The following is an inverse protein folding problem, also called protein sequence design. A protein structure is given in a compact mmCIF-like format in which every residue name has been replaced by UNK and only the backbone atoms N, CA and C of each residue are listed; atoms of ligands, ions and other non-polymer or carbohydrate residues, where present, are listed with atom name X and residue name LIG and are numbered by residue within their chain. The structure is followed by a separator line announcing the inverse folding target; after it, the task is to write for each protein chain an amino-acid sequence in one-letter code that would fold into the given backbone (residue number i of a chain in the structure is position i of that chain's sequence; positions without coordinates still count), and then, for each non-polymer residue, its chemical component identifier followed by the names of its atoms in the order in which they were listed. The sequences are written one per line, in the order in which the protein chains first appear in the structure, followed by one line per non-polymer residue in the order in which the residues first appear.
data_IF_798571569997
#
_entry.id   IF_798571569997
#
_cell.length_a   1.000
_cell.length_b   1.000
_cell.length_c   1.000
_cell.angle_alpha   90.00
_cell.angle_beta   90.00
_cell.angle_gamma   90.00
#
_symmetry.space_group_name_H-M   'P 1'
#
loop_
_entity.id
_entity.type
_entity.pdbx_description
1 polymer ?
#
# COMPACT_ATOMS: atom_id res chain seq x y z
N UNK A 1 14.83 -21.90 -0.98
CA UNK A 1 13.98 -20.49 -1.53
C UNK A 1 12.76 -20.68 -2.50
N UNK A 2 11.62 -19.76 -2.34
CA UNK A 2 10.58 -20.06 -3.01
C UNK A 2 10.53 -19.22 -4.38
N UNK A 3 9.96 -20.00 -5.37
CA UNK A 3 9.93 -19.46 -6.79
C UNK A 3 8.77 -18.40 -6.49
N UNK A 4 9.21 -17.66 -7.39
CA UNK A 4 8.08 -16.26 -7.57
C UNK A 4 7.80 -16.11 -8.79
N UNK A 5 6.53 -16.00 -9.01
CA UNK A 5 5.98 -14.97 -10.41
C UNK A 5 5.60 -13.67 -10.40
N UNK A 6 5.85 -13.37 -10.95
CA UNK A 6 4.73 -11.59 -10.79
C UNK A 6 4.23 -11.49 -12.26
N UNK A 7 2.80 -11.52 -12.27
CA UNK A 7 1.91 -10.64 -13.37
C UNK A 7 1.73 -9.29 -13.17
N UNK A 8 2.28 -8.92 -14.65
CA UNK A 8 2.28 -7.19 -14.72
C UNK A 8 3.99 -7.08 -14.30
N UNK A 9 5.02 -7.46 -14.61
CA UNK A 9 6.57 -7.43 -14.06
C UNK A 9 6.84 -5.87 -14.57
N UNK A 10 6.44 -5.83 -15.39
CA UNK A 10 6.86 -4.43 -16.63
C UNK A 10 5.86 -3.04 -16.06
N UNK A 11 5.14 -3.26 -15.19
CA UNK A 11 4.58 -1.65 -14.71
C UNK A 11 5.39 -1.12 -13.78
N UNK A 12 5.33 -0.01 -12.88
CA UNK A 12 6.40 0.14 -12.08
C UNK A 12 6.37 -0.23 -10.76
N UNK A 13 4.76 -1.26 -10.30
CA UNK A 13 4.91 -1.79 -9.19
C UNK A 13 5.21 -3.25 -9.42
N UNK A 14 5.18 -3.37 -10.41
CA UNK A 14 5.87 -5.10 -10.59
C UNK A 14 7.29 -4.92 -10.85
N UNK A 15 8.37 -3.68 -11.41
CA UNK A 15 9.66 -3.54 -11.52
C UNK A 15 10.20 -3.21 -10.04
N UNK A 16 9.21 -2.76 -9.63
CA UNK A 16 9.39 -2.38 -7.96
C UNK A 16 10.27 -3.81 -7.12
N UNK A 17 8.62 -4.65 -7.25
CA UNK A 17 9.08 -6.04 -6.92
C UNK A 17 10.04 -6.54 -7.14
N UNK A 18 10.59 -6.94 -9.21
CA UNK A 18 11.66 -7.14 -9.33
C UNK A 18 12.89 -6.75 -8.87
N UNK A 19 12.75 -5.26 -8.09
CA UNK A 19 14.19 -4.99 -7.89
C UNK A 19 14.36 -5.20 -6.45
N UNK A 20 13.10 -5.52 -5.32
CA UNK A 20 13.30 -6.08 -4.27
C UNK A 20 13.61 -7.41 -3.99
N UNK A 21 12.96 -8.01 -4.62
CA UNK A 21 13.16 -9.60 -4.98
C UNK A 21 14.49 -9.92 -5.42
N UNK A 22 15.25 -9.26 -6.05
CA UNK A 22 16.85 -9.52 -6.60
C UNK A 22 17.58 -9.90 -5.67
N UNK A 23 17.59 -8.89 -4.26
CA UNK A 23 18.41 -9.47 -3.33
C UNK A 23 18.34 -10.07 -2.35
N UNK A 24 16.80 -10.75 -2.52
CA UNK A 24 16.19 -11.35 -1.30
C UNK A 24 16.54 -12.56 -1.11
N UNK A 25 17.01 -12.66 -0.16
CA UNK A 25 18.21 -14.43 0.21
C UNK A 25 17.90 -15.86 -0.46
N UNK A 26 15.68 -15.62 0.11
CA UNK A 26 14.96 -16.96 0.27
C UNK A 26 14.12 -16.80 -1.08
N UNK A 27 13.96 -15.84 -1.74
CA UNK A 27 13.56 -15.85 -2.81
C UNK A 27 13.96 -15.78 -4.28
N UNK A 28 13.11 -16.80 -4.87
CA UNK A 28 14.05 -17.29 -6.71
C UNK A 28 12.91 -16.42 -7.75
N UNK A 29 12.81 -15.07 -8.41
CA UNK A 29 11.66 -14.76 -9.63
C UNK A 29 12.04 -16.15 -10.55
N UNK A 30 11.17 -16.76 -11.12
CA UNK A 30 11.17 -17.49 -12.30
C UNK A 30 10.41 -16.87 -13.47
N UNK A 31 9.55 -15.85 -12.94
CA UNK A 31 9.02 -15.49 -14.03
C UNK A 31 8.10 -14.19 -14.18
N UNK A 32 9.00 -13.26 -14.88
CA UNK A 32 8.74 -11.98 -15.52
C UNK A 32 7.48 -11.54 -16.60
N UNK A 33 6.17 -12.16 -16.03
CA UNK A 33 4.65 -12.04 -16.60
C UNK A 33 4.82 -10.15 -17.28
N UNK A 34 4.31 -10.11 -18.55
CA UNK A 34 4.16 -8.74 -19.40
C UNK A 34 3.08 -9.43 -20.66
N UNK A 35 2.01 -8.70 -20.85
CA UNK A 35 1.24 -8.80 -22.35
C UNK A 35 2.16 -7.63 -23.01
N UNK A 36 2.79 -7.08 -22.78
CA UNK A 36 3.34 -5.51 -23.78
C UNK A 36 4.86 -6.12 -24.36
N UNK A 37 5.56 -7.00 -23.99
CA UNK A 37 6.72 -7.38 -24.04
C UNK A 37 6.84 -8.70 -24.06
N UNK A 38 6.50 -9.57 -24.27
CA UNK A 38 6.34 -11.38 -24.35
C UNK A 38 7.72 -11.56 -24.88
N UNK A 39 8.88 -12.28 -24.56
CA UNK A 39 9.87 -12.61 -25.17
C UNK A 39 10.91 -11.66 -25.48
N UNK A 40 10.95 -9.96 -24.76
CA UNK A 40 11.83 -9.10 -24.33
C UNK A 40 12.15 -9.62 -23.60
N UNK A 41 13.35 -8.87 -23.44
CA UNK A 41 14.50 -9.01 -21.93
C UNK A 41 14.19 -8.46 -21.15
N UNK A 42 13.64 -8.80 -20.27
CA UNK A 42 13.86 -7.35 -18.83
C UNK A 42 14.35 -6.29 -18.71
N UNK A 43 15.52 -6.37 -19.12
CA UNK A 43 16.41 -5.44 -18.98
C UNK A 43 16.71 -4.63 -20.19
N UNK A 44 15.93 -4.71 -21.05
CA UNK A 44 15.58 -4.18 -22.23
C UNK A 44 14.75 -3.08 -21.93
N UNK A 45 14.06 -3.27 -21.27
CA UNK A 45 12.63 -2.46 -21.03
C UNK A 45 13.58 -1.96 -19.93
N UNK A 46 14.14 -2.27 -18.50
CA UNK A 46 14.66 -1.63 -17.28
C UNK A 46 16.09 -1.31 -17.68
N UNK A 47 16.50 -0.55 -18.11
CA UNK A 47 18.17 -0.64 -18.38
C UNK A 47 18.96 -0.33 -17.04
N UNK A 48 18.59 0.16 -15.69
CA UNK A 48 19.10 -0.30 -14.39
C UNK A 48 19.10 -1.50 -14.19
N UNK A 49 18.37 -2.85 -14.58
CA UNK A 49 18.51 -4.00 -14.56
C UNK A 49 19.62 -4.60 -15.32
N UNK A 50 20.55 -4.00 -16.26
CA UNK A 50 20.95 -4.39 -17.72
C UNK A 50 22.10 -5.65 -16.71
N UNK A 51 22.56 -6.81 -17.32
CA UNK A 51 23.27 -7.42 -16.46
C UNK A 51 22.95 -8.27 -15.18
N UNK A 52 21.78 -7.70 -14.85
CA UNK A 52 20.97 -8.06 -13.09
C UNK A 52 20.01 -8.94 -13.53
N UNK A 53 19.05 -8.68 -14.77
CA UNK A 53 17.79 -9.56 -15.03
C UNK A 53 18.17 -9.54 -16.15
N UNK A 54 18.49 -10.76 -16.75
CA UNK A 54 18.60 -11.47 -18.34
C UNK A 54 17.50 -12.06 -18.76
N UNK A 55 16.45 -12.51 -17.92
CA UNK A 55 15.16 -13.28 -18.34
C UNK A 55 14.53 -12.53 -19.06
N UNK A 56 13.74 -13.36 -19.72
CA UNK A 56 13.10 -12.96 -21.03
C UNK A 56 11.70 -12.38 -20.38
N UNK A 57 10.73 -11.65 -20.53
CA UNK A 57 9.12 -11.61 -20.30
C UNK A 57 8.62 -12.74 -20.68
N UNK A 58 7.53 -13.44 -20.39
CA UNK A 58 6.52 -14.40 -20.63
C UNK A 58 5.21 -13.52 -20.47
N UNK A 59 4.60 -14.44 -21.17
CA UNK A 59 3.13 -13.87 -21.36
C UNK A 59 2.66 -13.67 -20.12
N UNK A 60 1.24 -13.38 -19.51
CA UNK A 60 0.57 -13.56 -17.87
C UNK A 60 -0.48 -14.65 -17.94
N UNK A 61 -0.33 -15.58 -18.22
CA UNK A 61 -0.82 -17.00 -18.11
C UNK A 61 -0.55 -17.16 -16.39
N UNK A 62 -1.95 -16.91 -15.66
CA UNK A 62 -1.48 -17.37 -14.40
C UNK A 62 -1.93 -18.88 -13.85
N UNK A 63 -3.07 -19.66 -14.94
CA UNK A 63 -3.14 -20.91 -14.26
C UNK A 63 -1.86 -21.71 -14.69
N UNK A 64 -0.47 -21.55 -15.76
CA UNK A 64 0.15 -22.16 -16.00
C UNK A 64 1.25 -21.79 -15.08
N UNK A 65 1.35 -20.53 -14.92
CA UNK A 65 2.51 -20.18 -13.81
C UNK A 65 2.03 -20.46 -12.39
N UNK A 66 0.42 -20.74 -12.15
CA UNK A 66 0.88 -20.99 -10.74
C UNK A 66 0.94 -22.69 -10.40
N UNK A 67 1.40 -23.33 -11.09
CA UNK A 67 1.49 -24.56 -11.41
C UNK A 67 3.24 -24.56 -10.79
N UNK A 68 3.99 -24.13 -11.39
CA UNK A 68 5.67 -23.51 -11.30
C UNK A 68 5.92 -23.06 -10.28
N UNK A 69 4.96 -21.68 -9.54
CA UNK A 69 5.83 -21.26 -8.33
C UNK A 69 5.36 -21.37 -7.20
N UNK A 70 6.05 -20.82 -5.93
CA UNK A 70 5.21 -21.12 -5.18
C UNK A 70 3.95 -19.82 -4.30
N UNK A 71 4.38 -18.88 -5.12
CA UNK A 71 3.93 -17.38 -5.23
C UNK A 71 3.72 -16.74 -5.88
N UNK A 72 2.47 -15.78 -6.09
CA UNK A 72 2.04 -15.00 -7.46
C UNK A 72 1.81 -13.55 -7.04
N UNK A 73 2.69 -12.39 -7.40
CA UNK A 73 2.38 -11.29 -7.65
C UNK A 73 1.73 -10.85 -8.28
N UNK A 74 0.11 -9.87 -8.11
CA UNK A 74 -0.52 -9.20 -9.17
C UNK A 74 -0.25 -8.01 -9.40
N UNK A 75 0.37 -7.13 -10.04
CA UNK A 75 1.14 -5.89 -10.12
C UNK A 75 0.00 -5.58 -11.71
N UNK A 76 -1.61 -6.15 -11.38
CA UNK A 76 -2.63 -5.52 -12.85
C UNK A 76 -3.52 -4.52 -12.25
N UNK A 77 -4.40 -4.45 -13.64
CA UNK A 77 -5.17 -3.20 -13.20
C UNK A 77 -6.88 -4.07 -12.64
N UNK A 78 -7.31 -3.29 -11.78
CA UNK A 78 -8.91 -3.98 -11.49
C UNK A 78 -9.60 -4.58 -12.04
N UNK A 79 -9.79 -5.72 -11.84
CA UNK A 79 -10.86 -6.42 -12.60
C UNK A 79 -10.42 -7.64 -13.26
N UNK A 80 -9.02 -7.61 -13.42
CA UNK A 80 -7.79 -8.58 -14.04
C UNK A 80 -7.74 -10.30 -13.13
N UNK A 81 -7.27 -10.04 -11.53
CA UNK A 81 -7.23 -10.61 -10.87
C UNK A 81 -8.76 -11.77 -10.25
N UNK A 82 -9.43 -10.50 -10.36
CA UNK A 82 -11.05 -11.19 -10.28
C UNK A 82 -11.35 -12.14 -11.49
N UNK A 83 -11.35 -11.59 -12.32
CA UNK A 83 -11.57 -12.35 -13.43
C UNK A 83 -11.13 -13.57 -13.96
N UNK A 84 -9.87 -14.19 -13.31
CA UNK A 84 -8.92 -15.22 -13.30
C UNK A 84 -8.84 -16.09 -12.39
N UNK A 85 -9.14 -15.54 -10.91
CA UNK A 85 -8.62 -16.23 -9.93
C UNK A 85 -9.96 -17.99 -9.68
N UNK A 86 -9.07 -18.67 -9.08
CA UNK A 86 -9.71 -19.94 -9.10
C UNK A 86 -9.49 -20.34 -8.03
N UNK A 87 -9.77 -21.66 -7.22
CA UNK A 87 -9.67 -22.35 -6.34
C UNK A 87 -8.42 -23.42 -6.58
N UNK A 88 -8.05 -23.47 -8.10
CA UNK A 88 -6.98 -24.36 -8.39
C UNK A 88 -5.49 -23.78 -8.33
N UNK A 89 -5.63 -22.46 -8.76
CA UNK A 89 -4.69 -21.43 -8.37
C UNK A 89 -4.36 -21.49 -7.33
N UNK A 90 -5.38 -21.25 -6.02
CA UNK A 90 -4.69 -21.16 -4.50
C UNK A 90 -4.68 -22.55 -3.99
N UNK A 91 -4.88 -23.69 -4.66
CA UNK A 91 -4.60 -24.71 -4.29
C UNK A 91 -2.83 -25.13 -4.42
N UNK A 92 -2.87 -24.20 -5.85
CA UNK A 92 -1.41 -24.75 -5.98
C UNK A 92 -0.19 -23.23 -5.54
N UNK A 93 -0.56 -22.65 -5.35
CA UNK A 93 0.27 -21.23 -5.07
C UNK A 93 -0.17 -20.07 -3.65
N UNK A 94 0.42 -19.46 -3.59
CA UNK A 94 -0.32 -18.04 -2.68
C UNK A 94 -0.34 -17.40 -3.70
N UNK A 95 -1.10 -15.80 -3.58
CA UNK A 95 -1.38 -14.68 -4.42
C UNK A 95 -1.37 -13.80 -3.50
N UNK A 96 -0.75 -12.88 -3.85
CA UNK A 96 -0.88 -11.21 -3.03
C UNK A 96 -0.92 -10.37 -4.67
N UNK A 97 -1.85 -9.61 -4.43
CA UNK A 97 -2.48 -8.97 -4.95
C UNK A 97 -2.54 -7.46 -5.31
N UNK A 98 -1.72 -6.41 -6.04
CA UNK A 98 -1.73 -5.34 -5.65
C UNK A 98 -3.20 -4.73 -6.39
N UNK A 99 -3.92 -5.36 -6.93
CA UNK A 99 -5.22 -4.45 -7.29
C UNK A 99 -6.05 -4.14 -6.15
N UNK A 100 -7.43 -3.75 -6.56
CA UNK A 100 -8.07 -3.62 -5.39
C UNK A 100 -9.33 -4.52 -5.61
N UNK A 101 -9.18 -5.64 -6.34
CA UNK A 101 -9.83 -6.59 -6.29
C UNK A 101 -10.59 -7.25 -4.79
N UNK A 102 -9.64 -7.52 -4.24
CA UNK A 102 -9.96 -8.28 -2.25
C UNK A 102 -9.99 -7.21 -1.65
N UNK A 103 -9.59 -5.82 -1.27
CA UNK A 103 -9.45 -5.21 -0.44
C UNK A 103 -10.56 -4.50 0.45
N UNK A 104 -11.98 -4.52 -0.73
CA UNK A 104 -13.39 -4.15 0.31
C UNK A 104 -13.86 -5.87 0.22
N UNK A 105 -14.53 -5.58 1.71
CA UNK A 105 -15.58 -6.51 1.82
C UNK A 105 -16.88 -6.98 1.26
N UNK A 106 -17.20 -5.39 0.94
CA UNK A 106 -18.84 -5.29 0.73
C UNK A 106 -18.69 -5.08 -1.06
N UNK A 107 -19.05 -6.23 -1.58
CA UNK A 107 -18.81 -6.36 -3.06
C UNK A 107 -19.65 -5.38 -3.55
N UNK A 108 -20.64 -4.79 -3.15
CA UNK A 108 -21.50 -3.37 -3.76
C UNK A 108 -21.02 -1.98 -3.68
N UNK A 109 -19.83 -1.93 -2.46
CA UNK A 109 -18.94 -0.67 -2.70
C UNK A 109 -18.11 -1.24 -3.14
N UNK A 110 -17.39 -2.17 -3.81
CA UNK A 110 -16.45 -2.51 -4.63
C UNK A 110 -16.81 -1.87 -6.00
N UNK A 111 -18.00 -2.51 -6.41
CA UNK A 111 -18.90 -2.30 -8.00
C UNK A 111 -18.79 -0.56 -7.95
N UNK A 112 -19.73 -0.07 -6.85
CA UNK A 112 -19.93 1.66 -6.57
C UNK A 112 -18.86 2.16 -6.98
N UNK A 113 -17.70 1.83 -6.25
CA UNK A 113 -16.84 2.51 -6.42
C UNK A 113 -15.80 2.20 -7.92
N UNK A 114 -15.27 1.00 -7.93
CA UNK A 114 -14.58 1.13 -8.92
C UNK A 114 -15.55 0.80 -10.28
N UNK A 115 -16.70 0.77 -10.49
CA UNK A 115 -17.59 0.56 -11.75
C UNK A 115 -17.93 -0.50 -12.67
N UNK A 116 -17.04 -1.55 -11.47
CA UNK A 116 -16.73 -2.98 -12.48
C UNK A 116 -17.72 -3.77 -11.72
N UNK A 117 -17.85 -4.89 -12.37
CA UNK A 117 -18.60 -6.07 -11.34
C UNK A 117 -17.41 -6.88 -10.79
N UNK A 118 -17.71 -7.42 -9.85
CA UNK A 118 -16.66 -8.30 -9.14
C UNK A 118 -17.13 -9.84 -9.69
N UNK A 119 -15.76 -10.27 -10.57
CA UNK A 119 -16.15 -11.58 -11.22
C UNK A 119 -15.90 -12.68 -10.53
N UNK A 120 -15.43 -12.66 -9.11
CA UNK A 120 -15.21 -13.79 -7.62
C UNK A 120 -15.38 -12.94 -6.37
N UNK A 121 -16.61 -13.26 -6.13
CA UNK A 121 -16.47 -12.33 -5.07
C UNK A 121 -16.55 -13.63 -3.46
N UNK A 122 -16.71 -15.13 -4.31
CA UNK A 122 -16.51 -15.89 -3.57
C UNK A 122 -14.85 -15.95 -2.46
N UNK A 123 -14.09 -15.15 -3.08
CA UNK A 123 -12.50 -15.34 -2.50
C UNK A 123 -12.75 -14.10 -1.68
N UNK A 124 -13.65 -13.13 -1.65
CA UNK A 124 -13.15 -11.68 -0.69
C UNK A 124 -13.58 -12.39 0.86
N UNK A 125 -14.17 -13.12 0.79
CA UNK A 125 -13.83 -13.66 2.70
C UNK A 125 -12.67 -13.61 3.32
N UNK A 126 -11.84 -15.07 2.16
CA UNK A 126 -10.77 -15.52 2.62
C UNK A 126 -9.42 -14.61 2.19
N UNK A 127 -9.43 -13.77 1.55
CA UNK A 127 -8.83 -12.45 1.43
C UNK A 127 -7.95 -11.81 2.74
N UNK A 128 -7.19 -11.61 3.03
CA UNK A 128 -6.60 -11.24 4.12
C UNK A 128 -5.90 -9.60 3.63
N UNK A 129 -6.30 -8.09 4.31
CA UNK A 129 -6.29 -7.31 4.07
C UNK A 129 -4.40 -6.98 4.53
N UNK A 130 -3.90 -6.68 3.72
CA UNK A 130 -2.57 -7.32 3.66
C UNK A 130 -1.35 -6.21 4.39
N UNK A 131 -2.11 -5.18 5.13
CA UNK A 131 -1.67 -4.08 6.46
C UNK A 131 -0.82 -5.09 7.54
N UNK A 132 0.47 -5.58 7.69
CA UNK A 132 1.07 -6.08 8.27
C UNK A 132 0.86 -5.72 9.56
N UNK A 133 1.58 -4.27 10.02
CA UNK A 133 0.90 -3.86 11.11
C UNK A 133 -0.39 -3.69 12.00
N UNK A 134 -1.10 -4.05 11.61
CA UNK A 134 -2.58 -4.24 12.09
C UNK A 134 -3.33 -6.12 11.54
N UNK A 135 -2.59 -6.42 11.14
CA UNK A 135 -3.48 -7.69 10.46
C UNK A 135 -2.84 -8.88 10.19
N UNK A 136 -1.18 -8.32 10.94
CA UNK A 136 0.14 -9.49 10.99
C UNK A 136 -0.42 -11.33 11.17
N UNK A 137 -1.47 -11.66 11.98
CA UNK A 137 -1.57 -12.69 12.88
C UNK A 137 -2.53 -13.38 11.55
N UNK A 138 -3.53 -12.39 11.00
CA UNK A 138 -4.49 -12.98 10.24
C UNK A 138 -3.54 -13.59 8.93
N UNK A 139 -2.74 -12.92 8.50
CA UNK A 139 -1.54 -13.24 7.40
C UNK A 139 -0.94 -14.79 7.50
N UNK A 140 -0.71 -14.98 8.62
CA UNK A 140 0.09 -16.42 8.70
C UNK A 140 -1.05 -17.32 8.55
N UNK A 141 -0.34 -17.64 7.24
CA UNK A 141 -0.84 -18.84 6.45
C UNK A 141 -2.07 -18.36 5.08
N UNK A 142 -1.82 -17.50 5.03
CA UNK A 142 -2.88 -17.10 4.34
C UNK A 142 -2.41 -17.46 2.79
N UNK A 143 -3.34 -17.53 1.93
CA UNK A 143 -3.68 -18.04 0.53
C UNK A 143 -3.31 -16.91 -0.42
N UNK A 144 -4.35 -16.03 -0.22
CA UNK A 144 -4.77 -15.01 -0.61
C UNK A 144 -4.94 -13.43 -0.13
N UNK A 145 -3.10 -12.60 -0.18
CA UNK A 145 -3.55 -11.32 0.40
C UNK A 145 -3.70 -10.43 -0.33
N UNK A 146 -4.76 -9.37 -0.08
CA UNK A 146 -5.18 -8.03 -0.74
C UNK A 146 -4.46 -7.10 -0.50
N UNK A 147 -3.08 -6.64 -0.98
CA UNK A 147 -2.36 -5.75 -0.76
C UNK A 147 -2.67 -4.06 -0.69
N UNK A 148 -2.27 -3.66 0.50
CA UNK A 148 -3.58 -2.11 0.51
C UNK A 148 -2.83 -1.07 -1.05
N UNK A 149 -3.40 -0.04 -1.11
CA UNK A 149 -3.34 1.45 -1.56
C UNK A 149 -2.42 1.85 -1.24
N UNK A 150 -1.65 2.48 -2.00
CA UNK A 150 -0.26 3.44 -1.71
C UNK A 150 -1.01 4.50 -0.75
N UNK A 151 -2.19 5.22 -0.73
CA UNK A 151 -2.85 6.19 0.05
C UNK A 151 -3.07 5.47 0.87
N UNK A 152 -3.74 4.54 0.94
CA UNK A 152 -4.70 3.77 2.41
C UNK A 152 -3.59 3.70 3.20
N UNK A 153 -2.39 2.57 2.51
CA UNK A 153 -0.91 2.61 4.09
C UNK A 153 -0.94 3.61 4.66
N UNK A 154 -0.38 4.70 3.98
CA UNK A 154 0.17 5.88 4.61
C UNK A 154 -1.24 6.46 5.56
N UNK A 155 -2.61 6.72 5.17
CA UNK A 155 -3.68 7.41 5.76
C UNK A 155 -3.92 6.97 6.99
N UNK A 156 -4.03 5.13 6.75
CA UNK A 156 -4.56 4.37 8.03
C UNK A 156 -3.47 4.59 9.07
N UNK A 157 -2.07 4.37 8.47
CA UNK A 157 -1.30 4.17 9.15
C UNK A 157 -0.96 5.48 10.38
N UNK A 158 -1.35 6.33 9.62
CA UNK A 158 -1.20 8.11 10.61
C UNK A 158 -2.39 7.94 11.31
N UNK A 159 -3.79 7.53 10.85
CA UNK A 159 -4.83 7.97 11.90
C UNK A 159 -5.14 6.84 12.81
N UNK A 160 -4.87 5.46 12.34
CA UNK A 160 -5.13 4.53 13.07
C UNK A 160 -4.63 4.63 14.87
N UNK A 161 -3.71 4.96 15.42
CA UNK A 161 -3.11 4.81 16.94
C UNK A 161 -4.53 5.82 17.42
N UNK A 162 -4.78 6.74 17.28
CA UNK A 162 -5.94 7.63 17.61
C UNK A 162 -7.36 7.12 17.75
N UNK A 163 -7.38 6.88 16.77
CA UNK A 163 -9.09 6.16 16.05
C UNK A 163 -9.17 5.14 17.11
N UNK A 164 -8.01 3.89 17.15
CA UNK A 164 -7.84 2.72 17.99
C UNK A 164 -8.13 3.11 19.74
N UNK A 165 -7.84 4.54 19.76
CA UNK A 165 -7.65 4.54 20.88
C UNK A 165 -8.98 5.42 21.56
N UNK A 166 -9.52 5.66 20.56
CA UNK A 166 -11.07 6.74 20.71
C UNK A 166 -11.03 8.10 21.00
N UNK A 167 -9.57 8.52 20.82
CA UNK A 167 -8.90 9.71 20.91
C UNK A 167 -9.76 10.86 20.17
N UNK A 168 -9.76 10.88 19.23
CA UNK A 168 -10.58 11.44 18.02
C UNK A 168 -12.25 10.88 17.65
N UNK A 169 -12.72 12.26 17.06
CA UNK A 169 -13.57 11.83 16.82
C UNK A 169 -13.52 11.60 15.23
N UNK A 170 -13.56 10.38 14.26
CA UNK A 170 -13.63 10.01 13.32
C UNK A 170 -14.80 10.32 12.23
N UNK A 171 -15.81 10.86 12.68
CA UNK A 171 -16.98 11.62 11.83
C UNK A 171 -16.67 12.98 11.23
N UNK A 172 -15.54 13.35 11.97
CA UNK A 172 -14.58 14.62 11.56
C UNK A 172 -13.32 14.64 11.01
N UNK A 173 -12.75 13.41 10.31
CA UNK A 173 -11.52 12.84 10.10
C UNK A 173 -11.55 13.56 8.64
N UNK A 174 -10.17 14.09 8.10
CA UNK A 174 -10.32 15.05 6.94
C UNK A 174 -9.08 14.64 6.68
N UNK A 175 -8.75 13.76 5.16
CA UNK A 175 -7.78 13.47 4.86
C UNK A 175 -6.70 14.29 4.22
N UNK A 176 -5.86 15.07 4.05
CA UNK A 176 -5.37 16.19 2.92
C UNK A 176 -3.88 15.11 2.44
N UNK A 177 -3.84 14.66 0.96
CA UNK A 177 -2.86 13.85 0.59
C UNK A 177 -2.53 14.06 -0.61
N UNK A 178 -0.72 13.74 -0.53
CA UNK A 178 -0.47 14.30 -1.67
C UNK A 178 0.65 12.98 -2.50
N UNK A 179 0.77 12.78 -3.01
CA UNK A 179 1.82 11.96 -4.23
C UNK A 179 2.47 12.03 -5.38
N UNK A 180 3.53 11.37 -5.55
CA UNK A 180 4.20 11.65 -6.76
C UNK A 180 3.65 11.11 -8.11
N UNK A 181 4.23 11.35 -9.14
CA UNK A 181 3.67 11.14 -10.38
C UNK A 181 3.45 9.47 -10.34
N UNK A 182 4.55 8.73 -10.15
CA UNK A 182 4.62 7.09 -9.98
C UNK A 182 4.09 6.40 -9.60
N UNK A 183 2.72 7.10 -8.67
CA UNK A 183 1.37 6.56 -8.47
C UNK A 183 0.39 6.23 -9.29
N UNK A 184 0.05 7.06 -10.45
CA UNK A 184 -0.51 7.16 -11.63
C UNK A 184 -0.22 5.53 -12.57
N UNK A 185 1.04 4.84 -12.41
CA UNK A 185 1.55 4.32 -13.00
C UNK A 185 2.14 4.54 -14.46
N UNK A 186 2.95 3.30 -14.66
CA UNK A 186 3.84 3.75 -16.41
C UNK A 186 2.61 3.85 -17.56
N UNK A 187 1.61 4.03 -17.50
CA UNK A 187 0.85 4.42 -18.65
C UNK A 187 0.82 6.08 -19.33
N UNK A 188 1.47 5.79 -20.41
CA UNK A 188 1.44 7.67 -20.74
C UNK A 188 -0.01 8.30 -20.70
N UNK A 189 -0.43 8.99 -19.88
CA UNK A 189 -1.58 9.59 -19.81
C UNK A 189 -1.37 11.25 -20.03
N UNK A 190 -2.16 12.19 -20.64
CA UNK A 190 -2.17 13.10 -20.57
C UNK A 190 -1.73 13.69 -19.09
N UNK A 191 -2.58 14.22 -18.35
CA UNK A 191 -1.95 14.33 -16.79
C UNK A 191 -1.29 14.23 -16.51
N UNK A 192 -0.06 13.13 -16.93
CA UNK A 192 1.12 12.83 -16.41
C UNK A 192 2.06 12.89 -17.01
N UNK A 193 1.96 13.59 -18.14
CA UNK A 193 3.10 14.09 -19.26
C UNK A 193 4.04 14.84 -18.49
N UNK A 194 5.21 14.85 -18.64
CA UNK A 194 6.06 16.00 -18.22
C UNK A 194 5.65 17.63 -18.10
N UNK A 195 5.18 18.31 -18.54
CA UNK A 195 5.06 19.13 -19.35
C UNK A 195 3.68 19.78 -18.66
N UNK A 196 2.49 18.69 -18.12
CA UNK A 196 1.51 18.47 -17.65
C UNK A 196 1.59 18.85 -16.15
N UNK A 197 3.02 17.74 -15.63
CA UNK A 197 3.35 17.74 -14.08
C UNK A 197 3.98 18.94 -13.65
N UNK A 198 5.04 19.29 -14.38
CA UNK A 198 6.30 19.82 -13.97
C UNK A 198 5.63 21.30 -13.38
N UNK A 199 5.91 21.63 -12.36
CA UNK A 199 5.56 22.84 -11.46
C UNK A 199 4.28 23.17 -11.33
N UNK A 200 3.52 21.83 -11.21
CA UNK A 200 2.25 22.16 -10.92
C UNK A 200 1.67 20.99 -9.57
N UNK A 201 0.66 21.75 -9.42
CA UNK A 201 -0.38 20.73 -8.07
C UNK A 201 -1.36 20.96 -8.27
N UNK A 202 -2.39 19.91 -8.17
CA UNK A 202 -3.72 19.73 -8.68
C UNK A 202 -4.34 18.82 -7.83
N UNK A 203 -5.33 19.05 -7.22
CA UNK A 203 -6.56 17.95 -6.36
C UNK A 203 -6.72 17.14 -7.66
N UNK A 204 -7.09 15.73 -7.71
CA UNK A 204 -8.17 15.05 -8.42
C UNK A 204 -8.75 13.79 -7.55
N UNK A 205 -9.86 13.14 -8.06
CA UNK A 205 -10.89 12.23 -7.83
C UNK A 205 -11.34 13.07 -6.52
N UNK A 206 -11.28 14.31 -6.57
CA UNK A 206 -12.26 14.86 -5.11
C UNK A 206 -13.72 14.15 -4.88
N UNK A 207 -13.43 13.43 -3.44
CA UNK A 207 -15.22 13.04 -3.43
C UNK A 207 -15.10 11.77 -3.91
N UNK A 208 -14.51 11.15 -5.08
CA UNK A 208 -14.84 9.93 -5.75
C UNK A 208 -13.39 9.05 -6.00
N UNK A 209 -12.21 9.57 -5.04
CA UNK A 209 -10.95 8.95 -4.93
C UNK A 209 -11.28 6.79 -4.48
N UNK A 210 -10.79 6.12 -5.83
CA UNK A 210 -11.25 5.24 -4.93
C UNK A 210 -10.86 4.24 -3.63
N UNK A 211 -9.76 4.84 -2.93
CA UNK A 211 -9.41 4.46 -1.93
C UNK A 211 -9.83 5.16 -0.64
N UNK A 212 -10.93 6.23 -1.06
CA UNK A 212 -12.00 6.04 0.50
C UNK A 212 -12.63 5.53 1.22
N UNK A 213 -13.32 4.39 0.52
CA UNK A 213 -13.86 3.22 0.70
C UNK A 213 -13.10 2.18 1.69
N UNK A 214 -11.68 2.12 1.10
CA UNK A 214 -10.57 1.52 1.73
C UNK A 214 -10.41 1.68 3.01
N UNK A 215 -9.93 3.12 3.24
CA UNK A 215 -9.50 3.87 3.82
C UNK A 215 -10.88 4.23 5.46
N UNK A 216 -12.20 3.82 5.02
CA UNK A 216 -13.47 4.25 5.65
C UNK A 216 -13.63 2.40 6.51
N UNK A 217 -13.22 1.62 5.63
CA UNK A 217 -13.27 0.21 6.24
C UNK A 217 -12.34 -0.47 7.34
N UNK A 218 -11.14 -0.28 6.81
CA UNK A 218 -10.23 -0.10 7.57
C UNK A 218 -9.96 0.36 8.94
N UNK A 219 -10.25 2.23 8.96
CA UNK A 219 -10.42 2.69 10.29
C UNK A 219 -12.00 2.17 10.88
N UNK A 220 -12.69 1.80 10.31
CA UNK A 220 -14.25 1.55 10.81
C UNK A 220 -14.29 0.78 11.66
N UNK A 221 -13.35 -0.73 10.81
CA UNK A 221 -12.93 -1.71 12.27
C UNK A 221 -11.65 -1.64 13.19
N UNK A 222 -10.80 -0.85 13.41
CA UNK A 222 -10.25 0.09 14.74
C UNK A 222 -11.12 0.44 15.36
N UNK A 223 -12.16 1.24 15.12
CA UNK A 223 -12.97 2.00 16.02
C UNK A 223 -14.61 1.27 16.36
N UNK A 224 -14.74 -0.32 15.61
CA UNK A 224 -15.70 -0.61 15.97
C UNK A 224 -17.26 -0.15 15.00
N UNK A 225 -17.43 0.96 14.21
CA UNK A 225 -18.33 1.42 13.85
C UNK A 225 -17.77 1.92 12.25
N UNK A 226 -19.12 2.24 11.30
CA UNK A 226 -18.82 2.75 10.26
C UNK A 226 -18.97 4.09 10.42
N UNK A 227 -17.40 4.63 9.37
CA UNK A 227 -17.17 5.92 9.42
C UNK A 227 -17.37 6.46 8.09
N UNK A 228 -17.20 8.04 7.96
CA UNK A 228 -16.99 8.68 6.73
C UNK A 228 -16.18 9.62 6.85
N UNK A 229 -15.19 9.53 5.51
CA UNK A 229 -14.34 10.50 5.92
C UNK A 229 -14.21 11.77 4.58
N UNK A 230 -13.46 12.75 5.06
CA UNK A 230 -12.99 13.47 3.50
C UNK A 230 -11.44 13.28 3.50
N UNK A 231 -11.98 12.52 1.93
CA UNK A 231 -10.49 11.82 1.36
C UNK A 231 -10.19 13.15 0.48
N UNK A 232 -9.42 13.66 0.06
CA UNK A 232 -8.67 14.63 -0.95
C UNK A 232 -7.47 14.53 -1.54
N UNK A 233 -7.15 13.45 -2.69
CA UNK A 233 -5.52 13.42 -2.74
C UNK A 233 -5.44 14.67 -3.96
N UNK A 234 -3.74 14.74 -3.80
CA UNK A 234 -2.96 15.68 -4.61
C UNK A 234 -2.01 15.21 -5.23
N UNK A 235 -2.53 15.22 -6.91
CA UNK A 235 -0.75 14.72 -7.00
C UNK A 235 0.33 16.04 -7.65
N UNK A 236 1.03 15.72 -6.97
CA UNK A 236 2.80 16.91 -7.19
C UNK A 236 4.11 16.38 -8.00
N UNK A 237 5.20 17.22 -8.23
CA UNK A 237 5.66 17.32 -9.57
C UNK A 237 6.83 16.63 -8.78
N UNK A 238 6.56 15.27 -8.57
CA UNK A 238 7.77 14.75 -7.82
C UNK A 238 7.73 13.39 -8.12
N UNK A 239 8.45 12.54 -8.11
CA UNK A 239 8.53 10.58 -8.74
C UNK A 239 7.87 9.88 -7.68
N UNK A 240 8.37 10.18 -6.84
CA UNK A 240 8.05 8.82 -5.76
C UNK A 240 7.76 9.96 -4.47
N UNK A 241 7.06 9.35 -3.44
CA UNK A 241 6.37 9.47 -1.95
C UNK A 241 5.13 10.08 -1.88
N UNK A 242 4.79 10.22 -0.55
CA UNK A 242 3.62 10.15 -0.86
C UNK A 242 3.20 11.09 0.85
N UNK A 243 2.75 12.03 1.11
CA UNK A 243 2.53 13.15 2.67
C UNK A 243 1.11 13.05 2.48
N UNK A 244 0.62 12.63 4.15
CA UNK A 244 -0.59 13.14 4.37
C UNK A 244 -0.66 13.73 5.46
N UNK A 245 -1.56 14.87 5.24
CA UNK A 245 -2.04 15.45 6.54
C UNK A 245 -3.32 15.11 7.16
N UNK A 246 -3.41 15.07 8.20
CA UNK A 246 -4.95 14.44 8.61
C UNK A 246 -5.43 14.97 9.87
N UNK A 247 -6.45 15.68 9.41
CA UNK A 247 -7.19 16.62 10.76
C UNK A 247 -8.82 16.02 11.01
N UNK A 248 -8.26 16.07 13.08
CA UNK A 248 -9.87 15.44 13.63
C UNK A 248 -9.89 16.36 15.01
N UNK A 249 -10.88 16.13 15.01
CA UNK A 249 -11.68 16.92 16.34
C UNK A 249 -11.21 15.70 17.60
N UNK A 250 -10.31 16.52 18.49
CA UNK A 250 -10.30 15.42 19.87
C UNK A 250 -11.28 15.05 20.53
N UNK A 251 -11.40 14.03 21.23
CA UNK A 251 -12.79 13.38 21.89
C UNK A 251 -12.56 13.81 23.57
N UNK A 252 -13.17 14.46 24.46
CA UNK A 252 -12.37 14.85 25.97
C UNK A 252 -12.75 13.11 26.39
N UNK A 253 -11.96 12.66 27.23
CA UNK A 253 -11.48 11.59 28.48
C UNK A 253 -11.57 12.50 29.60
N UNK A 254 -12.88 11.94 30.14
CA UNK A 254 -13.42 12.53 31.62
C UNK A 254 -13.44 14.27 31.84
N UNK A 255 -14.28 14.24 30.41
CA UNK A 255 -14.12 16.44 30.67
C UNK A 255 -12.75 16.98 29.74
N UNK A 256 -11.76 16.37 29.44
CA UNK A 256 -10.54 17.06 29.19
C UNK A 256 -9.91 16.43 28.06
N UNK A 257 -9.85 17.61 26.98
CA UNK A 257 -8.85 17.05 25.97
C UNK A 257 -7.91 16.34 25.97
N UNK A 258 -7.22 15.10 25.11
CA UNK A 258 -6.13 14.38 25.68
C UNK A 258 -5.27 15.72 25.64
N UNK A 259 -3.90 15.07 26.29
CA UNK A 259 -2.80 15.98 26.14
C UNK A 259 -1.67 15.59 25.18
N UNK A 260 -0.59 16.16 24.86
CA UNK A 260 0.24 15.45 23.98
C UNK A 260 1.06 13.77 24.42
N UNK A 261 1.12 13.74 25.56
CA UNK A 261 1.27 12.01 26.25
C UNK A 261 0.67 11.59 25.71
N UNK A 262 -0.42 12.12 26.04
CA UNK A 262 -1.78 10.54 25.22
C UNK A 262 -1.92 10.13 24.12
N UNK A 263 -1.75 11.56 23.31
CA UNK A 263 -1.45 11.11 21.66
C UNK A 263 -0.48 10.45 21.32
N UNK A 264 0.43 10.66 21.93
CA UNK A 264 2.26 10.23 21.72
C UNK A 264 1.87 8.68 21.97
N UNK A 265 1.29 8.55 23.43
CA UNK A 265 1.61 6.99 24.01
C UNK A 265 0.34 6.38 23.29
N UNK A 266 -0.70 6.86 22.35
CA UNK A 266 -1.23 5.70 21.52
C UNK A 266 -0.67 5.49 20.38
N UNK A 267 0.51 6.48 19.57
CA UNK A 267 1.46 6.32 18.63
C UNK A 267 2.72 4.91 19.18
N UNK A 268 2.88 4.90 20.64
CA UNK A 268 4.08 3.99 20.83
C UNK A 268 2.99 2.84 21.23
N UNK A 269 2.20 2.62 21.66
CA UNK A 269 1.44 1.43 21.85
C UNK A 269 0.69 1.24 20.83
N UNK A 270 1.06 1.41 19.39
CA UNK A 270 0.52 0.91 18.23
C UNK A 270 1.60 0.76 17.55
N UNK A 271 3.44 1.04 17.58
CA UNK A 271 4.10 1.17 16.43
C UNK A 271 5.30 1.07 17.31
N UNK A 272 5.77 0.68 18.69
CA UNK A 272 7.25 0.50 18.93
C UNK A 272 7.46 -0.99 19.10
N UNK A 273 6.98 -1.75 18.34
CA UNK A 273 6.88 -3.43 17.93
C UNK A 273 7.14 -3.32 16.17
N UNK A 274 6.79 -2.49 15.52
CA UNK A 274 7.01 -2.16 14.24
C UNK A 274 7.68 -1.65 13.53
N UNK A 275 9.33 -2.93 12.99
CA UNK A 275 10.31 -2.23 12.51
C UNK A 275 10.18 -1.15 11.60
N UNK A 276 8.91 -0.68 10.18
CA UNK A 276 8.99 -0.27 9.46
C UNK A 276 8.11 0.80 9.71
N UNK A 277 7.39 0.64 10.98
CA UNK A 277 6.68 1.93 11.46
C UNK A 277 7.37 3.33 12.43
N UNK A 278 8.48 4.40 11.97
CA UNK A 278 8.84 5.03 13.11
C UNK A 278 7.87 6.20 13.16
N UNK A 279 7.77 6.45 14.57
CA UNK A 279 7.09 7.30 15.30
C UNK A 279 8.12 8.07 15.63
N UNK A 280 7.88 9.69 15.19
CA UNK A 280 8.97 11.09 15.19
C UNK A 280 8.84 11.03 16.31
N UNK A 281 9.11 12.06 17.20
CA UNK A 281 9.36 13.12 18.18
C UNK A 281 7.94 14.10 17.65
N UNK A 282 6.97 14.78 18.90
CA UNK A 282 5.96 15.34 18.55
C UNK A 282 6.14 16.50 18.35
N UNK A 283 5.42 16.42 17.03
CA UNK A 283 5.09 17.92 16.44
C UNK A 283 6.54 18.58 15.09
N UNK A 284 7.42 16.95 15.39
CA UNK A 284 7.87 16.49 14.31
C UNK A 284 7.26 16.40 12.99
N UNK A 285 7.62 16.69 11.37
CA UNK A 285 6.78 16.88 10.70
C UNK A 285 8.09 16.07 9.48
N UNK A 286 7.40 15.09 9.19
CA UNK A 286 7.73 14.04 8.48
C UNK A 286 8.19 14.61 7.12
N UNK A 287 8.94 14.09 6.29
CA UNK A 287 9.50 14.09 4.93
C UNK A 287 9.40 12.91 3.65
N UNK A 288 9.21 13.06 2.38
CA UNK A 288 8.75 12.36 1.69
C UNK A 288 10.64 11.55 1.77
N UNK A 289 11.39 12.81 1.31
CA UNK A 289 12.75 12.19 1.43
C UNK A 289 13.54 11.22 2.25
N UNK A 290 13.01 11.20 3.83
CA UNK A 290 13.25 10.28 4.74
C UNK A 290 13.09 8.91 4.30
N UNK A 291 11.99 8.66 4.04
CA UNK A 291 11.57 7.73 3.62
C UNK A 291 11.54 7.13 1.89
N UNK A 292 12.03 7.69 1.44
CA UNK A 292 12.10 7.44 -0.13
C UNK A 292 13.18 6.41 -0.34
N UNK A 293 12.70 5.31 -1.07
CA UNK A 293 13.05 3.98 -1.64
C UNK A 293 13.26 3.19 -0.49
N UNK A 294 12.53 3.15 0.61
CA UNK A 294 12.50 2.36 1.51
C UNK A 294 11.19 1.92 1.92
N UNK A 295 11.27 0.74 2.57
CA UNK A 295 9.65 0.11 3.03
C UNK A 295 9.60 0.94 4.56
N UNK A 296 10.24 2.37 5.05
CA UNK A 296 9.61 2.77 6.51
C UNK A 296 8.38 4.02 6.12
N UNK A 297 7.27 3.46 6.99
CA UNK A 297 6.98 4.45 7.00
C UNK A 297 6.70 5.76 8.59
N UNK A 298 7.33 7.18 8.26
CA UNK A 298 7.54 8.15 9.19
C UNK A 298 6.02 8.99 9.58
N UNK A 299 5.31 8.66 11.00
CA UNK A 299 4.20 9.45 11.32
C UNK A 299 4.67 10.12 12.77
N UNK A 300 3.72 11.12 12.80
CA UNK A 300 3.89 12.29 13.79
C UNK A 300 2.62 12.88 13.89
N UNK A 301 2.41 13.27 15.41
CA UNK A 301 1.15 14.55 15.10
C UNK A 301 1.29 15.29 15.89
N UNK A 302 0.59 16.77 16.09
CA UNK A 302 0.50 17.64 16.86
C UNK A 302 -1.03 18.34 17.36
N UNK A 303 -0.78 18.61 18.50
CA UNK A 303 -2.38 19.30 18.60
C UNK A 303 -2.79 20.46 18.91
N UNK A 304 -3.46 20.89 17.84
CA UNK A 304 -3.82 22.07 18.05
C UNK A 304 -4.80 22.74 19.27
N UNK A 305 -4.15 23.53 20.58
CA UNK A 305 -5.04 23.47 21.42
C UNK A 305 -6.02 24.70 21.17
N UNK A 306 -6.14 25.76 20.14
CA UNK A 306 -6.87 26.69 20.13
C UNK A 306 -8.05 26.02 19.09
N UNK A 307 -8.16 25.40 18.62
CA UNK A 307 -9.40 24.26 17.71
C UNK A 307 -9.82 23.16 18.47
N UNK A 308 -8.86 22.89 19.55
CA UNK A 308 -9.30 21.39 19.74
C UNK A 308 -8.75 20.50 18.81
N UNK A 309 -8.17 20.24 17.64
CA UNK A 309 -7.91 19.16 16.87
C UNK A 309 -6.76 18.87 16.87
N UNK A 310 -6.40 17.67 16.90
CA UNK A 310 -4.89 16.91 16.04
C UNK A 310 -4.70 17.17 14.85
N UNK A 311 -3.77 17.24 14.67
CA UNK A 311 -2.69 16.94 13.12
C UNK A 311 -2.14 16.29 13.04
N UNK A 312 -2.23 15.14 12.16
CA UNK A 312 -1.74 13.71 12.32
C UNK A 312 -0.80 13.77 10.82
N UNK A 313 -0.02 13.40 10.82
CA UNK A 313 1.39 13.64 9.49
C UNK A 313 1.98 11.90 9.29
N UNK A 314 2.28 11.98 8.16
CA UNK A 314 2.64 10.61 7.33
C UNK A 314 3.14 10.47 6.30
N UNK A 315 4.40 10.46 6.28
CA UNK A 315 5.09 10.15 5.04
C UNK A 315 5.73 8.71 4.53
N UNK A 316 5.78 8.09 3.01
CA UNK A 316 5.76 7.22 2.64
C UNK A 316 6.65 6.84 1.68
N UNK A 317 7.29 6.10 0.91
CA UNK A 317 7.33 5.69 -0.75
C UNK A 317 6.32 5.06 -1.06
N UNK A 318 5.58 5.48 -1.76
CA UNK A 318 4.32 5.37 -2.93
C UNK A 318 4.53 3.80 -3.71
N UNK A 319 5.76 3.34 -3.86
CA UNK A 319 6.05 2.60 -5.08
C UNK A 319 6.19 0.64 -3.86
N UNK A 320 7.40 1.35 -2.44
CA UNK A 320 8.27 0.67 -1.92
C UNK A 320 6.81 0.60 -0.43
N UNK A 321 6.74 1.09 0.35
CA UNK A 321 6.13 0.91 1.39
C UNK A 321 4.46 1.03 1.09
N UNK A 322 4.43 1.70 0.18
CA UNK A 322 2.99 2.13 -0.69
C UNK A 322 2.41 0.86 -1.47
N UNK A 323 3.04 0.03 -2.00
CA UNK A 323 3.14 -0.96 -2.77
C UNK A 323 4.07 -2.21 -2.47
N UNK A 324 4.98 -2.47 -3.58
CA UNK A 324 6.12 -3.43 -3.74
C UNK A 324 6.62 -4.07 -2.50
N UNK A 325 6.87 -2.90 -1.47
CA UNK A 325 8.02 -3.40 -0.28
C UNK A 325 6.73 -4.15 0.60
N UNK A 326 5.38 -3.99 1.00
CA UNK A 326 4.25 -4.28 1.10
C UNK A 326 4.00 -5.54 0.88
N UNK A 327 4.16 -5.68 -0.42
CA UNK A 327 3.72 -6.96 -1.19
C UNK A 327 4.55 -7.95 -0.71
N UNK A 328 6.39 -7.79 -0.58
CA UNK A 328 7.30 -8.35 -0.27
C UNK A 328 6.77 -8.58 1.04
N UNK A 329 7.14 -7.73 2.18
CA UNK A 329 6.60 -7.92 3.59
C UNK A 329 5.38 -8.53 3.71
N UNK A 330 4.25 -8.84 3.01
CA UNK A 330 3.59 -9.99 3.32
C UNK A 330 3.89 -11.02 2.96
N UNK A 331 4.89 -11.41 1.67
CA UNK A 331 5.39 -12.69 1.49
C UNK A 331 6.27 -12.78 2.49
N UNK A 332 7.06 -12.46 3.02
CA UNK A 332 8.24 -12.95 4.30
C UNK A 332 6.87 -13.23 5.29
N UNK A 333 6.04 -12.57 5.81
CA UNK A 333 5.04 -13.21 7.04
C UNK A 333 3.94 -14.29 6.69
N UNK A 334 4.00 -14.74 5.10
CA UNK A 334 2.97 -15.71 4.42
C UNK A 334 3.80 -17.32 4.85
N UNK A 335 5.32 -16.98 3.94
CA UNK A 335 5.64 -18.17 4.77
C UNK A 335 6.95 -18.09 5.93
N UNK A 336 6.84 -17.34 6.79
CA UNK A 336 7.37 -17.47 8.11
C UNK A 336 8.46 -17.27 8.14
N UNK A 337 9.52 -16.24 7.28
CA UNK A 337 10.32 -15.73 7.52
C UNK A 337 10.25 -14.40 8.09
N UNK A 338 11.49 -13.83 8.54
CA UNK A 338 12.03 -12.32 9.00
C UNK A 338 11.29 -11.30 8.03
N UNK A 339 10.68 -10.49 8.36
CA UNK A 339 9.05 -9.86 8.18
C UNK A 339 10.28 -8.64 7.21
N UNK A 340 11.97 -8.48 7.74
CA UNK A 340 12.42 -7.52 6.85
C UNK A 340 13.36 -7.53 5.75
N UNK A 341 13.12 -9.19 5.87
CA UNK A 341 14.17 -9.78 4.55
C UNK A 341 13.80 -9.32 3.82
N UNK A 342 15.29 -8.67 2.88
CA UNK A 342 15.36 -8.44 1.98
C UNK A 342 14.68 -6.94 1.69
N UNK A 343 14.02 -6.59 3.00
CA UNK A 343 13.91 -5.04 3.15
C UNK A 343 14.38 -3.98 3.74
N UNK A 344 15.42 -4.54 5.03
CA UNK A 344 16.22 -3.77 5.92
C UNK A 344 17.19 -3.18 5.12
N UNK A 345 16.95 -2.06 4.23
CA UNK A 345 17.89 -1.04 3.76
C UNK A 345 17.75 0.26 4.14
N UNK A 346 18.74 1.22 4.36
CA UNK A 346 18.23 2.41 4.65
C UNK A 346 17.98 3.45 3.57
N UNK A 347 16.49 4.41 3.61
CA UNK A 347 16.21 5.20 2.52
C UNK A 347 17.38 5.66 1.87
N UNK A 348 17.10 6.50 0.74
CA UNK A 348 17.99 6.97 -0.40
C UNK A 348 17.72 8.31 0.19
N UNK A 349 18.78 8.98 0.18
CA UNK A 349 19.28 10.60 0.20
C UNK A 349 20.11 11.07 -0.36
N UNK A 350 20.66 12.19 -0.95
CA UNK A 350 19.06 13.49 -0.74
C UNK A 350 18.47 12.52 -2.30
#
# INVERSE_FOLDING_TARGET
MIKVGIIGATGYAGAEIVRLLYGHPEAEIVWYGSKSYVDERFASIYKNMFTLVEDKCLDDNIVELSKQVDVIFTATPQGYLAGVLTEEILKNCKVIDLSADYRIKDVSTYEKWYGIEHKSPQFIEEAVYGLCEINRDKEKGARLIANPGCYTTCSILTAYPLVKAGLIDPSTLIVDAKSGTSGAGRGAKLPNLYCEVNESIKAYGVTTHRHTPEIEEQLGYACGQEITINFTPHLVPMNRGILVTEYASLVKQNGKLPSKEDVMQAYHNAYDKEFFVRVLEYGECPETKWVEGSNFVDVSCMIDERTGRVVMMGALDNLVKGAAGQAVQNMNIIFGFDEKMGLDFAPMFP
#
